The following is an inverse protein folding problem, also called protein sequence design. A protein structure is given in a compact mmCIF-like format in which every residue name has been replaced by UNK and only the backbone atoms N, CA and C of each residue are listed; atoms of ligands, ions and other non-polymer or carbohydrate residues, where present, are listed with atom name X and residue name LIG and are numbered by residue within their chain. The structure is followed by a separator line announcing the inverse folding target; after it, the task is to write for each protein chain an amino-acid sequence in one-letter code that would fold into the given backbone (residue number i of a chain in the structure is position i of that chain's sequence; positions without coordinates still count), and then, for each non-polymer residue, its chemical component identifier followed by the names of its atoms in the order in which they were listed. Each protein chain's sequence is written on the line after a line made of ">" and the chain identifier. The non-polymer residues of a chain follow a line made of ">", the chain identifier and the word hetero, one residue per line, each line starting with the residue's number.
data_IF_154216373503
#
_entry.id   IF_154216373503
#
_cell.length_a   1.000
_cell.length_b   1.000
_cell.length_c   1.000
_cell.angle_alpha   90.00
_cell.angle_beta   90.00
_cell.angle_gamma   90.00
#
_symmetry.space_group_name_H-M   'P 1'
#
loop_
_entity.id
_entity.type
_entity.pdbx_description
1 polymer ?
#
# COMPACT_ATOMS: atom_id res chain seq x y z
N UNK A 1 -12.46 18.77 -23.12
CA UNK A 1 -12.53 19.03 -21.88
C UNK A 1 -12.17 17.98 -21.07
N UNK A 2 -10.67 17.73 -20.77
CA UNK A 2 -10.40 16.35 -20.28
C UNK A 2 -10.77 16.14 -18.54
N UNK A 3 -10.93 14.79 -18.42
CA UNK A 3 -11.17 15.08 -16.76
C UNK A 3 -10.28 15.00 -15.97
N UNK A 4 -10.07 15.67 -14.76
CA UNK A 4 -9.37 16.19 -13.68
C UNK A 4 -9.19 14.71 -12.92
N UNK A 5 -8.45 14.58 -13.19
CA UNK A 5 -8.29 12.94 -11.93
C UNK A 5 -6.57 13.58 -11.63
N UNK A 6 -6.56 13.79 -9.95
CA UNK A 6 -5.38 14.08 -9.11
C UNK A 6 -4.36 12.92 -9.13
N UNK A 7 -3.20 13.27 -9.73
CA UNK A 7 -2.46 11.59 -9.59
C UNK A 7 -2.23 11.81 -8.17
N UNK A 8 -2.36 11.92 -6.70
CA UNK A 8 -2.34 12.34 -5.15
C UNK A 8 -3.50 11.94 -5.12
N UNK A 9 -4.87 11.36 -5.88
CA UNK A 9 -5.73 10.58 -5.15
C UNK A 9 -5.30 9.65 -4.02
N UNK A 10 -6.39 9.78 -2.94
CA UNK A 10 -5.85 8.53 -1.91
C UNK A 10 -6.27 7.09 -2.67
N UNK A 11 -5.13 6.28 -1.86
CA UNK A 11 -5.54 4.81 -2.16
C UNK A 11 -6.24 4.15 -1.40
N UNK A 12 -6.29 2.98 -1.44
CA UNK A 12 -7.25 2.26 -0.58
C UNK A 12 -6.02 1.20 0.16
N UNK A 13 -6.26 1.37 1.30
CA UNK A 13 -5.15 0.42 2.00
C UNK A 13 -5.58 -0.39 2.79
N UNK A 14 -5.71 -1.85 2.88
CA UNK A 14 -5.94 -2.70 3.41
C UNK A 14 -5.39 -3.50 4.13
N UNK A 15 -4.74 -4.10 5.43
CA UNK A 15 -4.10 -4.67 6.10
C UNK A 15 -4.89 -5.51 6.06
N UNK A 16 -4.24 -6.83 5.73
CA UNK A 16 -4.41 -8.54 6.15
C UNK A 16 -3.72 -9.12 6.82
N UNK A 17 -4.23 -8.93 8.48
CA UNK A 17 -3.45 -10.06 9.27
C UNK A 17 -3.49 -11.35 8.84
N UNK A 18 -2.25 -11.63 8.81
CA UNK A 18 -1.93 -13.34 8.79
C UNK A 18 -2.78 -14.49 9.98
N UNK A 19 -3.62 -15.37 9.40
CA UNK A 19 -4.19 -16.05 11.10
C UNK A 19 -2.95 -16.63 11.15
N UNK A 20 -3.31 -16.44 12.73
CA UNK A 20 -2.59 -17.13 13.80
C UNK A 20 -1.05 -16.38 14.52
N UNK A 21 -1.41 -14.68 13.62
CA UNK A 21 -0.28 -13.96 14.01
C UNK A 21 -0.98 -13.12 15.01
N UNK A 22 -0.69 -13.79 16.46
CA UNK A 22 -0.83 -13.46 17.55
C UNK A 22 -0.07 -12.54 18.32
N UNK A 23 1.44 -12.90 17.98
CA UNK A 23 2.21 -12.97 18.57
C UNK A 23 3.27 -11.99 17.58
N UNK A 24 4.36 -11.69 18.25
CA UNK A 24 5.49 -11.07 17.08
C UNK A 24 6.59 -11.85 16.94
N UNK A 25 6.72 -11.84 15.92
CA UNK A 25 6.50 -10.73 14.54
C UNK A 25 5.21 -11.53 14.01
N UNK A 26 4.78 -9.99 13.45
CA UNK A 26 3.50 -10.04 12.75
C UNK A 26 3.30 -10.36 11.81
N UNK A 27 2.71 -11.15 10.71
CA UNK A 27 2.81 -10.86 8.87
C UNK A 27 1.54 -10.05 8.64
N UNK A 28 1.77 -9.16 8.09
CA UNK A 28 0.62 -8.19 7.41
C UNK A 28 0.93 -8.40 5.85
N UNK A 29 -0.43 -8.69 4.77
CA UNK A 29 -0.31 -7.99 3.96
C UNK A 29 -1.26 -6.79 3.79
N UNK A 30 -0.29 -5.80 2.86
CA UNK A 30 -0.83 -4.35 2.53
C UNK A 30 -1.15 -4.99 1.44
N UNK A 31 -2.61 -4.26 1.12
CA UNK A 31 -3.46 -4.17 0.18
C UNK A 31 -3.42 -3.14 -0.65
N UNK A 32 -2.95 -2.54 -1.34
CA UNK A 32 -3.11 -1.31 -1.89
C UNK A 32 -3.81 -1.25 -3.07
N UNK A 33 -5.27 -0.74 -3.11
CA UNK A 33 -5.89 -0.57 -4.42
C UNK A 33 -5.50 1.25 -4.83
N UNK A 34 -5.60 1.80 -5.70
CA UNK A 34 -5.43 2.88 -6.47
C UNK A 34 -5.86 2.97 -7.58
N UNK A 35 -6.82 4.39 -7.85
CA UNK A 35 -8.15 4.58 -9.58
C UNK A 35 -6.41 5.64 -10.08
N UNK A 36 -5.92 4.58 -11.50
CA UNK A 36 -5.21 5.43 -11.62
C UNK A 36 -5.77 6.39 -12.90
N UNK A 37 -5.01 7.56 -13.36
CA UNK A 37 -5.65 8.87 -14.10
C UNK A 37 -6.14 8.50 -15.51
N UNK A 38 -4.82 7.58 -16.13
CA UNK A 38 -4.58 7.48 -17.63
C UNK A 38 -4.91 6.22 -17.86
N UNK A 39 -5.66 6.09 -19.12
CA UNK A 39 -5.81 4.74 -19.50
C UNK A 39 -4.19 3.97 -19.73
N UNK A 40 -4.35 2.79 -19.50
CA UNK A 40 -3.35 1.96 -19.58
C UNK A 40 -3.13 0.88 -21.08
N UNK A 41 -1.97 0.30 -22.00
CA UNK A 41 -2.38 -0.63 -22.41
C UNK A 41 -2.54 -1.45 -22.16
N UNK A 42 -3.14 -2.81 -22.82
CA UNK A 42 -3.23 -4.22 -22.23
C UNK A 42 -2.00 -5.16 -21.83
N UNK A 43 -1.87 -5.43 -21.10
CA UNK A 43 0.00 -5.81 -20.92
C UNK A 43 0.38 -4.51 -20.02
N UNK A 44 0.23 -3.61 -20.08
CA UNK A 44 1.05 -2.85 -18.91
C UNK A 44 1.59 -3.36 -17.56
N UNK A 45 2.60 -2.90 -17.30
CA UNK A 45 3.21 -3.61 -15.70
C UNK A 45 3.43 -2.27 -15.45
N UNK A 46 3.04 -1.89 -14.04
CA UNK A 46 3.38 -1.03 -13.02
C UNK A 46 4.74 -1.03 -12.36
N UNK A 47 5.22 -0.27 -12.30
CA UNK A 47 6.70 -0.12 -11.41
C UNK A 47 6.26 0.54 -10.07
N UNK A 48 6.09 -0.31 -9.23
CA UNK A 48 5.90 0.13 -7.58
C UNK A 48 7.21 -0.39 -6.67
N UNK A 49 7.56 0.60 -6.08
CA UNK A 49 8.47 -0.13 -5.10
C UNK A 49 8.33 1.22 -3.55
N UNK A 50 7.36 0.61 -2.88
CA UNK A 50 6.99 1.52 -1.90
C UNK A 50 8.05 1.14 -0.52
N UNK A 51 7.80 2.40 0.31
CA UNK A 51 8.56 2.77 1.65
C UNK A 51 7.36 2.50 2.58
N UNK A 52 7.64 1.54 3.44
CA UNK A 52 7.10 1.60 4.85
C UNK A 52 7.22 1.98 6.35
N UNK A 53 7.04 2.83 6.73
CA UNK A 53 7.63 2.86 7.93
C UNK A 53 6.48 3.32 9.22
N UNK A 54 7.34 3.20 10.67
CA UNK A 54 6.54 3.17 11.44
C UNK A 54 6.44 4.54 12.07
N UNK A 55 5.26 4.87 12.22
CA UNK A 55 4.96 7.37 12.34
C UNK A 55 4.73 6.37 14.34
N UNK A 56 3.71 5.81 14.74
CA UNK A 56 3.77 5.69 16.04
C UNK A 56 3.42 4.66 16.41
N UNK A 57 3.25 4.36 17.75
CA UNK A 57 2.38 3.15 18.42
C UNK A 57 1.49 3.72 19.46
N UNK A 58 -0.01 3.17 20.24
CA UNK A 58 -0.66 3.91 20.56
C UNK A 58 -1.15 2.79 21.35
N UNK A 59 -1.65 2.90 22.81
CA UNK A 59 -2.34 1.88 23.50
C UNK A 59 -3.85 2.43 23.36
N UNK A 60 -4.45 1.15 23.19
CA UNK A 60 -6.06 1.41 23.20
C UNK A 60 -6.72 0.34 23.93
N UNK A 61 -5.79 -0.15 24.54
CA UNK A 61 -7.39 -1.02 25.75
C UNK A 61 -5.84 -1.95 26.39
N UNK A 62 -5.99 -2.78 27.76
CA UNK A 62 -5.19 -3.30 28.07
C UNK A 62 -4.64 -4.57 27.31
N UNK A 63 -3.32 -4.58 26.96
CA UNK A 63 -2.38 -5.92 25.94
C UNK A 63 -2.71 -5.06 24.46
N UNK A 64 -3.59 -4.19 24.04
CA UNK A 64 -3.69 -3.80 22.85
C UNK A 64 -2.79 -2.51 22.64
N UNK A 65 -2.65 -2.52 21.40
CA UNK A 65 -1.60 -1.40 20.65
C UNK A 65 -2.49 -1.16 18.80
N UNK A 66 -1.73 -0.10 18.67
CA UNK A 66 -2.46 0.05 17.00
C UNK A 66 -1.05 0.55 16.67
N UNK A 67 0.14 0.11 15.40
CA UNK A 67 0.83 0.83 15.10
C UNK A 67 0.07 1.60 13.51
N UNK A 68 0.45 2.49 13.65
CA UNK A 68 0.54 3.85 12.17
C UNK A 68 1.57 3.69 11.70
N UNK A 69 1.19 2.91 10.66
CA UNK A 69 2.30 3.13 9.40
C UNK A 69 1.94 3.69 8.34
N UNK A 70 3.12 4.03 7.63
CA UNK A 70 3.09 5.25 6.52
C UNK A 70 4.05 4.57 5.45
N UNK A 71 2.61 4.71 4.28
CA UNK A 71 3.42 3.87 3.06
C UNK A 71 3.97 5.27 1.84
N UNK A 72 4.84 4.86 1.41
CA UNK A 72 4.79 5.73 0.28
C UNK A 72 5.59 5.57 -0.77
N UNK A 73 5.37 5.64 -1.97
CA UNK A 73 5.94 5.47 -3.08
C UNK A 73 5.19 6.44 -4.68
N UNK A 74 5.75 5.68 -5.48
CA UNK A 74 5.40 6.16 -6.78
C UNK A 74 5.38 5.34 -7.83
N UNK A 75 3.76 4.87 -8.47
CA UNK A 75 3.67 4.02 -9.44
C UNK A 75 3.46 4.56 -10.85
N UNK A 76 4.69 4.41 -11.15
CA UNK A 76 4.77 4.04 -12.50
C UNK A 76 4.14 3.20 -13.56
N UNK A 77 3.68 3.87 -14.75
CA UNK A 77 3.53 2.97 -15.77
C UNK A 77 2.73 3.83 -17.12
N UNK A 78 3.01 3.11 -18.02
CA UNK A 78 2.85 3.60 -19.16
C UNK A 78 1.44 3.98 -20.23
N UNK A 79 1.36 5.48 -19.98
CA UNK A 79 -0.50 5.35 -20.52
C UNK A 79 -0.23 5.18 -21.90
N UNK A 80 -1.89 4.88 -22.34
CA UNK A 80 -2.14 4.45 -23.73
C UNK A 80 -2.68 5.75 -24.06
N UNK A 81 -2.01 6.62 -24.58
CA UNK A 81 -2.33 7.32 -25.53
C UNK A 81 -2.15 7.40 -27.08
N UNK A 82 -1.87 6.57 -27.69
CA UNK A 82 -0.91 6.42 -28.69
C UNK A 82 0.35 5.80 -28.95
N UNK A 83 1.13 6.08 -29.54
CA UNK A 83 2.58 6.00 -29.98
C UNK A 83 3.39 7.28 -28.96
N UNK A 84 4.42 6.62 -28.32
CA UNK A 84 5.64 7.27 -27.85
C UNK A 84 5.30 7.94 -26.27
N UNK A 85 4.30 7.83 -26.04
CA UNK A 85 3.56 8.37 -25.09
C UNK A 85 4.64 8.09 -23.41
N UNK A 86 5.07 9.36 -22.77
CA UNK A 86 6.33 9.11 -21.84
C UNK A 86 5.62 8.50 -20.35
N UNK A 87 6.31 8.14 -19.92
CA UNK A 87 5.45 7.14 -18.45
C UNK A 87 5.54 8.24 -17.36
N UNK A 88 4.32 7.92 -16.71
CA UNK A 88 3.48 8.78 -15.85
C UNK A 88 3.70 8.19 -14.35
N UNK A 89 3.37 8.97 -13.78
CA UNK A 89 3.76 8.40 -12.38
C UNK A 89 3.11 8.90 -11.39
N UNK A 90 2.42 8.44 -10.64
CA UNK A 90 1.21 8.90 -9.56
C UNK A 90 1.31 8.02 -8.37
N UNK A 91 1.30 9.34 -7.30
CA UNK A 91 1.89 8.42 -5.66
C UNK A 91 0.86 8.31 -4.75
N UNK A 92 1.57 7.25 -3.84
CA UNK A 92 0.88 6.98 -3.11
C UNK A 92 1.90 7.27 -1.59
N UNK A 93 1.12 8.14 -0.67
CA UNK A 93 1.28 8.21 0.35
C UNK A 93 0.76 8.62 1.45
N UNK A 94 0.52 7.48 2.01
CA UNK A 94 -0.74 7.87 3.15
C UNK A 94 -0.38 6.60 4.06
N UNK A 95 -1.09 6.77 5.68
CA UNK A 95 -1.12 5.78 6.75
C UNK A 95 -2.23 4.90 6.81
N UNK A 96 -1.89 4.06 7.35
CA UNK A 96 -3.13 2.79 7.64
C UNK A 96 -2.47 2.32 9.00
N UNK A 97 -3.57 1.91 9.50
CA UNK A 97 -3.00 1.29 11.04
C UNK A 97 -3.32 -0.38 10.90
N UNK A 98 -2.19 -1.47 11.90
CA UNK A 98 -2.06 -2.28 12.53
C UNK A 98 -2.90 -2.54 13.62
N UNK A 99 -3.72 -3.91 14.36
CA UNK A 99 -3.67 -3.82 15.52
C UNK A 99 -2.26 -4.72 16.16
N UNK A 100 -1.95 -4.98 17.62
CA UNK A 100 -1.06 -5.26 17.40
C UNK A 100 -1.19 -5.62 19.62
N UNK A 101 -0.83 -7.14 19.55
CA UNK A 101 -1.24 -7.26 20.77
C UNK A 101 -0.18 -7.74 21.60
N UNK A 102 -0.17 -7.10 22.77
CA UNK A 102 1.39 -7.10 23.54
C UNK A 102 1.16 -7.02 25.01
N UNK A 103 1.46 -7.90 25.96
CA UNK A 103 1.45 -7.73 26.75
C UNK A 103 1.93 -7.11 27.89
N UNK A 104 3.11 -6.38 27.38
CA UNK A 104 4.19 -5.28 27.80
C UNK A 104 3.80 -4.05 26.95
N UNK A 105 3.83 -3.13 27.43
CA UNK A 105 4.27 -1.96 26.40
C UNK A 105 5.73 -1.83 24.99
N UNK A 106 4.94 -1.71 24.13
CA UNK A 106 6.55 -2.27 23.03
C UNK A 106 7.40 -0.72 23.33
N UNK A 107 8.64 -1.11 23.36
CA UNK A 107 9.48 -0.30 23.55
C UNK A 107 10.14 -0.06 21.92
N UNK A 108 9.58 -0.79 21.31
CA UNK A 108 9.97 -0.44 19.58
C UNK A 108 9.33 -1.23 18.89
N UNK A 109 9.10 -0.99 17.96
CA UNK A 109 8.20 -1.65 16.54
C UNK A 109 9.11 -1.57 15.08
N UNK A 110 9.39 -2.46 14.42
CA UNK A 110 10.29 -2.01 13.26
C UNK A 110 9.22 -3.07 12.15
N UNK A 111 9.50 -2.68 10.28
CA UNK A 111 9.03 -3.09 9.86
C UNK A 111 9.80 -3.26 8.53
N UNK A 112 9.51 -4.72 8.03
CA UNK A 112 10.42 -5.29 7.00
C UNK A 112 9.50 -5.22 5.74
N UNK A 113 9.47 -5.00 4.50
CA UNK A 113 8.80 -5.20 3.57
C UNK A 113 9.27 -6.08 2.90
N UNK A 114 8.68 -6.82 2.10
CA UNK A 114 8.94 -7.69 1.18
C UNK A 114 8.78 -7.43 -0.07
N UNK A 115 9.22 -8.18 -1.44
CA UNK A 115 8.64 -8.16 -2.68
C UNK A 115 6.97 -7.37 -2.93
N UNK A 116 6.85 -6.58 -3.47
CA UNK A 116 5.42 -5.92 -3.79
C UNK A 116 5.04 -6.94 -5.14
N UNK A 117 3.91 -7.15 -5.14
CA UNK A 117 3.32 -7.82 -6.28
C UNK A 117 2.03 -7.01 -7.13
N UNK A 118 2.84 -6.29 -8.12
CA UNK A 118 1.59 -5.33 -8.44
C UNK A 118 1.03 -5.65 -9.69
N UNK A 119 -0.37 -5.18 -10.01
CA UNK A 119 -0.99 -5.26 -11.21
C UNK A 119 -1.86 -3.78 -11.58
N UNK A 120 -2.10 -4.17 -13.12
CA UNK A 120 -3.56 -3.19 -13.29
C UNK A 120 -4.22 -3.84 -13.50
N UNK A 121 -5.50 -3.82 -13.51
CA UNK A 121 -6.93 -4.53 -13.92
C UNK A 121 -7.73 -2.87 -14.51
N UNK A 122 -7.85 -3.60 -15.70
CA UNK A 122 -8.66 -2.79 -16.68
C UNK A 122 -9.80 -3.77 -16.71
N UNK A 123 -10.91 -2.78 -16.50
CA UNK A 123 -12.50 -3.56 -16.18
C UNK A 123 -12.72 -3.53 -18.11
N UNK A 124 -12.45 -3.24 -19.09
CA UNK A 124 -12.98 -3.80 -19.88
C UNK A 124 -13.68 -2.45 -21.08
N UNK A 125 -13.37 -1.98 -19.96
CA UNK A 125 -14.21 -0.38 -20.68
C UNK A 125 -12.93 0.61 -21.20
N UNK A 126 -13.04 1.11 -22.24
CA UNK A 126 -12.29 2.33 -22.56
C UNK A 126 -12.00 3.08 -22.35
N UNK A 127 -12.96 3.60 -21.58
CA UNK A 127 -12.95 5.30 -20.83
C UNK A 127 -13.02 4.84 -19.57
N UNK A 128 -12.78 3.78 -18.74
CA UNK A 128 -12.98 3.96 -17.51
C UNK A 128 -11.38 3.85 -17.32
N UNK A 129 -11.13 4.67 -16.21
CA UNK A 129 -9.99 4.10 -15.69
C UNK A 129 -9.46 3.35 -14.94
N UNK A 130 -8.33 2.49 -15.29
CA UNK A 130 -7.83 1.31 -14.77
C UNK A 130 -7.41 1.74 -13.06
N UNK A 131 -7.30 0.22 -12.45
CA UNK A 131 -7.61 0.59 -10.72
C UNK A 131 -5.35 -0.82 -10.96
N UNK A 132 -4.84 -0.26 -10.19
CA UNK A 132 -3.63 -0.24 -10.04
C UNK A 132 -3.80 -0.80 -8.55
N UNK A 133 -3.16 -2.22 -8.06
CA UNK A 133 -3.50 -2.98 -7.14
C UNK A 133 -1.72 -3.50 -6.83
N UNK A 134 -1.76 -3.46 -5.05
CA UNK A 134 -0.23 -4.01 -5.03
C UNK A 134 -0.79 -4.67 -3.71
N UNK A 135 0.03 -5.88 -3.72
CA UNK A 135 0.45 -6.55 -2.62
C UNK A 135 1.79 -6.51 -1.80
N UNK A 136 1.89 -6.09 -0.60
CA UNK A 136 3.15 -6.13 0.07
C UNK A 136 3.09 -6.87 1.15
N UNK A 137 4.15 -7.71 1.51
CA UNK A 137 4.07 -8.98 2.45
C UNK A 137 5.14 -7.91 3.52
N UNK A 138 4.18 -7.66 4.83
CA UNK A 138 5.36 -7.10 5.68
C UNK A 138 5.09 -8.03 7.22
N UNK A 139 6.33 -7.52 7.85
CA UNK A 139 7.28 -8.69 8.58
C UNK A 139 6.88 -7.08 9.93
N UNK A 140 6.15 -7.48 10.83
CA UNK A 140 6.20 -6.37 11.86
C UNK A 140 6.52 -7.02 13.27
N UNK A 141 8.41 -6.24 13.71
CA UNK A 141 8.40 -6.96 14.92
C UNK A 141 8.73 -6.12 16.13
N UNK A 142 8.08 -6.70 16.84
CA UNK A 142 7.95 -5.56 18.41
C UNK A 142 8.50 -6.32 19.20
N UNK A 143 9.25 -5.16 19.96
CA UNK A 143 10.24 -5.28 21.13
C UNK A 143 9.69 -5.02 22.13
N UNK A 144 10.01 -5.54 23.49
CA UNK A 144 9.51 -5.38 24.54
C UNK A 144 10.58 -4.82 25.94
N UNK A 145 10.77 -4.43 26.87
CA UNK A 145 11.35 -4.32 28.12
C UNK A 145 11.27 -5.51 28.58
#
# INVERSE_FOLDING_TARGET
>A
MGNYCKKTNAAVITPVLAAGSVASPYYVQAKIAKKLCNKVCVNAVPVFAPEFSVVSVAAVGTGQYVATIHVEGSVTYNPCHGCGCAAEAEIVSQNFTVPIASATAPTSVTIEAGVSVNSIVVDGCETCSPNFKSETPLTITVATA
#
